data_IF_144347969874
#
_entry.id   IF_144347969874
#
_cell.length_a   1.000
_cell.length_b   1.000
_cell.length_c   1.000
_cell.angle_alpha   90.00
_cell.angle_beta   90.00
_cell.angle_gamma   90.00
#
_symmetry.space_group_name_H-M   'P 1'
#
loop_
_entity.id
_entity.type
_entity.pdbx_description
1 polymer ?
#
# COMPACT_ATOMS: atom_id res chain seq x y z
N UNK A 1 38.69 49.64 41.72
CA UNK A 1 37.34 49.02 41.21
C UNK A 1 36.79 49.38 40.09
N UNK A 2 36.69 48.65 39.32
CA UNK A 2 36.67 49.04 38.09
C UNK A 2 36.18 47.46 37.17
N UNK A 3 34.75 48.20 36.81
CA UNK A 3 34.31 46.79 36.78
C UNK A 3 34.11 45.82 35.54
N UNK A 4 34.48 44.69 35.39
CA UNK A 4 34.47 43.82 34.24
C UNK A 4 33.47 43.35 33.59
N UNK A 5 33.08 44.30 32.33
CA UNK A 5 31.90 43.72 31.68
C UNK A 5 31.93 42.27 30.66
N UNK A 6 31.00 41.48 31.27
CA UNK A 6 30.83 40.16 31.07
C UNK A 6 29.97 39.98 29.88
N UNK A 7 30.38 40.73 28.92
CA UNK A 7 30.12 39.79 27.26
C UNK A 7 28.83 38.35 27.38
N UNK A 8 27.76 38.49 28.01
CA UNK A 8 27.77 36.31 27.83
C UNK A 8 26.71 37.15 26.67
N UNK A 9 27.14 36.43 25.53
CA UNK A 9 26.44 36.21 24.33
C UNK A 9 25.65 34.89 24.57
N UNK A 10 24.09 35.07 24.90
CA UNK A 10 23.21 34.03 24.35
C UNK A 10 23.18 34.03 22.57
N UNK A 11 23.65 32.58 22.58
CA UNK A 11 23.26 31.92 21.11
C UNK A 11 22.01 31.38 21.17
N UNK A 12 20.92 31.39 20.64
CA UNK A 12 19.99 31.11 20.93
C UNK A 12 19.71 29.97 19.85
N UNK A 13 20.29 28.91 20.01
CA UNK A 13 19.89 27.64 19.56
C UNK A 13 18.54 27.47 18.93
N UNK A 14 18.15 28.29 18.19
CA UNK A 14 16.74 27.42 17.10
C UNK A 14 16.60 26.34 16.63
N UNK A 15 16.30 25.63 17.69
CA UNK A 15 15.60 24.09 17.05
C UNK A 15 14.34 24.14 16.29
N UNK A 16 14.77 24.26 14.99
CA UNK A 16 14.51 23.67 13.65
C UNK A 16 13.63 22.16 14.12
N UNK A 17 12.52 21.79 15.00
CA UNK A 17 11.73 20.70 15.03
C UNK A 17 11.28 20.60 13.53
N UNK A 18 11.98 19.79 12.48
CA UNK A 18 11.48 19.40 11.14
C UNK A 18 10.17 18.59 11.50
N UNK A 19 9.45 19.16 10.88
CA UNK A 19 7.96 18.47 10.81
C UNK A 19 8.25 17.16 9.84
N UNK A 20 8.41 16.36 10.07
CA UNK A 20 8.32 15.24 9.04
C UNK A 20 7.34 14.22 8.15
N UNK A 21 6.91 15.15 7.31
CA UNK A 21 6.04 14.21 5.94
C UNK A 21 5.71 12.94 7.02
N UNK A 22 4.13 12.16 7.12
CA UNK A 22 4.14 10.89 6.98
C UNK A 22 4.12 10.20 5.86
N UNK A 23 4.48 8.79 5.97
CA UNK A 23 4.63 7.95 4.73
C UNK A 23 3.25 8.02 3.83
N UNK A 24 1.98 8.43 4.40
CA UNK A 24 0.84 8.30 4.14
C UNK A 24 0.94 9.65 3.01
N UNK A 25 1.41 10.64 3.09
CA UNK A 25 1.19 12.33 3.09
C UNK A 25 2.08 11.78 1.50
N UNK A 26 3.14 10.97 1.34
CA UNK A 26 4.59 10.90 0.92
C UNK A 26 4.20 10.08 -0.42
N UNK A 27 3.62 8.42 -0.14
CA UNK A 27 3.42 7.59 -0.89
C UNK A 27 2.10 7.52 -1.79
N UNK A 28 2.15 7.55 -3.25
CA UNK A 28 1.44 7.84 -3.97
C UNK A 28 0.48 6.49 -4.51
N UNK A 29 -0.63 5.59 -4.33
CA UNK A 29 -0.82 4.97 -4.98
C UNK A 29 -1.42 4.82 -6.64
N UNK A 30 -1.54 3.76 -7.61
CA UNK A 30 -2.17 3.94 -9.07
C UNK A 30 -2.08 2.43 -9.30
N UNK A 31 -2.86 2.36 -10.31
CA UNK A 31 -3.16 1.04 -10.35
C UNK A 31 -3.65 -0.13 -9.98
N UNK A 32 -4.83 0.53 -8.69
CA UNK A 32 -5.34 -0.52 -7.76
C UNK A 32 -6.44 -1.20 -8.03
N UNK A 33 -6.16 -2.25 -8.16
CA UNK A 33 -7.52 -3.37 -8.36
C UNK A 33 -7.29 -4.72 -7.38
N UNK A 34 -8.61 -5.44 -7.79
CA UNK A 34 -8.63 -6.89 -6.93
C UNK A 34 -9.02 -7.67 -7.59
N UNK A 35 -8.35 -8.78 -7.97
CA UNK A 35 -9.25 -10.05 -8.62
C UNK A 35 -9.75 -10.49 -7.68
N UNK A 36 -11.37 -10.46 -8.00
CA UNK A 36 -12.05 -11.37 -7.21
C UNK A 36 -12.03 -13.07 -8.12
N UNK A 37 -12.53 -14.13 -7.10
CA UNK A 37 -12.56 -15.23 -7.30
C UNK A 37 -13.84 -15.55 -6.58
N UNK A 38 -14.83 -16.98 -7.51
CA UNK A 38 -16.04 -17.34 -7.26
C UNK A 38 -16.23 -17.34 -5.59
N UNK A 39 -17.59 -17.09 -5.23
CA UNK A 39 -17.99 -17.73 -4.04
C UNK A 39 -16.72 -16.92 -2.71
N UNK A 40 -16.82 -17.91 -1.91
CA UNK A 40 -15.73 -17.17 -0.40
C UNK A 40 -14.60 -17.39 -0.73
N UNK A 41 -14.17 -17.38 -1.81
CA UNK A 41 -12.52 -17.91 -2.11
C UNK A 41 -11.58 -16.57 -1.72
N UNK A 42 -10.69 -16.64 -1.13
CA UNK A 42 -9.58 -15.36 -1.17
C UNK A 42 -9.35 -14.86 -2.30
N UNK A 43 -8.92 -13.29 -2.50
CA UNK A 43 -8.92 -12.18 -3.69
C UNK A 43 -7.87 -12.18 -3.43
N UNK A 44 -7.28 -11.54 -4.87
CA UNK A 44 -5.93 -10.82 -4.77
C UNK A 44 -6.12 -9.34 -4.76
N UNK A 45 -5.47 -8.49 -3.94
CA UNK A 45 -5.29 -7.13 -4.22
C UNK A 45 -4.09 -6.68 -4.54
N UNK A 46 -4.06 -5.62 -5.36
CA UNK A 46 -2.62 -5.36 -6.40
C UNK A 46 -3.05 -3.62 -6.85
N UNK A 47 -1.66 -2.97 -6.49
CA UNK A 47 -1.19 -1.21 -6.68
C UNK A 47 0.15 -1.41 -6.77
N UNK A 48 0.33 -0.40 -7.40
CA UNK A 48 1.52 0.50 -7.29
C UNK A 48 1.50 1.29 -6.52
N UNK A 49 2.61 1.65 -5.21
CA UNK A 49 3.14 2.66 -4.64
C UNK A 49 4.53 2.90 -4.42
N UNK A 50 4.39 4.26 -5.47
CA UNK A 50 5.59 5.27 -5.57
C UNK A 50 5.62 6.23 -4.44
N UNK A 51 6.66 6.26 -3.60
CA UNK A 51 7.34 6.81 -2.52
C UNK A 51 7.96 7.76 -3.26
N UNK A 52 7.35 9.58 -2.91
CA UNK A 52 7.68 10.22 -3.49
C UNK A 52 8.93 11.42 -2.00
N UNK A 53 9.00 10.73 -1.22
CA UNK A 53 9.47 11.38 0.17
C UNK A 53 11.46 10.88 -0.41
N UNK A 54 12.07 11.94 0.76
CA UNK A 54 13.28 11.47 0.75
C UNK A 54 13.72 10.25 1.79
N UNK A 55 13.28 9.75 2.50
CA UNK A 55 13.26 8.44 3.18
C UNK A 55 12.56 7.49 2.63
N UNK A 56 12.98 6.10 3.06
CA UNK A 56 12.54 4.90 3.04
C UNK A 56 11.24 4.52 3.93
N UNK A 57 10.03 4.20 3.57
CA UNK A 57 8.74 3.61 4.11
C UNK A 57 8.74 2.18 4.09
N UNK A 58 7.85 1.36 5.13
CA UNK A 58 7.41 -0.15 5.30
C UNK A 58 5.97 -0.24 4.40
N UNK A 59 5.45 -0.22 4.24
CA UNK A 59 3.81 -0.82 3.86
C UNK A 59 3.87 -2.39 4.96
N UNK A 60 3.08 -2.27 5.96
CA UNK A 60 2.93 -3.21 6.97
C UNK A 60 1.62 -4.39 6.70
N UNK A 61 0.58 -3.51 6.18
CA UNK A 61 -0.41 -4.58 5.69
C UNK A 61 -1.71 -3.63 5.29
N UNK A 62 -3.29 -3.89 4.94
CA UNK A 62 -4.17 -2.83 4.97
C UNK A 62 -5.09 -3.51 5.86
N UNK A 63 -5.94 -2.65 5.67
CA UNK A 63 -7.39 -2.54 6.23
C UNK A 63 -8.84 -2.70 5.40
N UNK A 64 -9.83 -3.04 5.52
CA UNK A 64 -10.70 -2.98 4.42
C UNK A 64 -12.24 -2.66 5.24
N UNK A 65 -13.45 -2.15 5.24
CA UNK A 65 -14.63 -2.93 6.14
C UNK A 65 -15.21 -3.93 5.07
N UNK A 66 -15.01 -4.04 3.86
CA UNK A 66 -15.46 -5.14 2.77
C UNK A 66 -14.70 -6.40 2.54
N UNK A 67 -13.46 -6.76 3.80
CA UNK A 67 -12.94 -8.04 4.11
C UNK A 67 -12.32 -8.43 5.44
N UNK A 68 -12.56 -9.48 6.10
CA UNK A 68 -12.16 -9.58 7.54
C UNK A 68 -10.41 -9.36 7.86
N UNK A 69 -10.10 -9.68 6.83
CA UNK A 69 -8.42 -9.96 6.85
C UNK A 69 -7.95 -9.23 5.71
N UNK A 70 -6.90 -8.26 5.62
CA UNK A 70 -6.17 -7.79 4.73
C UNK A 70 -4.52 -8.26 4.71
N UNK A 71 -3.70 -9.23 4.27
CA UNK A 71 -2.74 -9.73 5.06
C UNK A 71 -1.33 -9.52 3.61
N UNK A 72 -0.35 -9.06 3.93
CA UNK A 72 0.45 -8.89 2.70
C UNK A 72 1.73 -9.97 2.32
N UNK A 73 1.44 -10.87 1.14
CA UNK A 73 1.75 -11.76 0.60
C UNK A 73 2.91 -11.65 -0.45
N UNK A 74 3.91 -12.52 -0.13
CA UNK A 74 4.34 -12.88 -1.72
C UNK A 74 4.53 -14.10 -2.24
N UNK A 75 4.25 -14.40 -3.65
CA UNK A 75 4.20 -15.70 -4.28
C UNK A 75 5.92 -15.79 -4.69
N UNK A 76 6.38 -17.00 -5.31
CA UNK A 76 7.57 -17.17 -5.80
C UNK A 76 7.48 -18.59 -6.00
N UNK A 77 8.06 -19.41 -7.03
CA UNK A 77 8.61 -20.51 -7.33
C UNK A 77 9.48 -20.82 -7.23
N UNK A 78 9.78 -21.99 -6.26
CA UNK A 78 11.17 -22.60 -6.22
C UNK A 78 10.71 -23.99 -6.24
N UNK A 79 11.96 -24.48 -7.24
CA UNK A 79 11.81 -25.60 -8.02
C UNK A 79 10.75 -26.25 -8.71
N UNK A 80 10.10 -24.91 -9.32
CA UNK A 80 9.04 -25.47 -10.39
C UNK A 80 7.49 -25.55 -9.29
N UNK A 81 7.51 -25.61 -7.81
CA UNK A 81 6.36 -25.28 -6.95
C UNK A 81 6.22 -24.04 -6.99
N UNK A 82 4.91 -23.53 -6.52
CA UNK A 82 4.75 -22.17 -6.34
C UNK A 82 4.43 -22.32 -4.84
N UNK A 83 5.39 -21.30 -4.04
CA UNK A 83 5.13 -20.62 -2.98
C UNK A 83 4.14 -19.35 -2.45
N UNK A 84 3.34 -19.28 -1.52
CA UNK A 84 2.97 -17.96 -0.93
C UNK A 84 2.86 -18.21 0.28
N UNK A 85 3.75 -16.82 0.57
CA UNK A 85 3.92 -16.87 2.34
C UNK A 85 3.58 -15.34 2.59
N UNK A 86 3.02 -15.20 3.54
CA UNK A 86 2.78 -14.51 4.13
C UNK A 86 4.07 -13.48 4.52
N UNK A 87 4.01 -12.07 4.32
CA UNK A 87 5.19 -11.08 4.65
C UNK A 87 4.96 -10.36 5.65
N UNK A 88 5.95 -9.61 6.75
CA UNK A 88 5.34 -8.89 7.56
C UNK A 88 5.67 -7.23 7.29
N UNK A 89 6.23 -7.30 6.41
CA UNK A 89 6.11 -5.40 5.81
C UNK A 89 7.00 -5.84 4.16
N UNK A 90 6.97 -4.77 3.31
CA UNK A 90 7.51 -4.18 2.28
C UNK A 90 7.84 -3.46 1.84
N UNK A 91 9.36 -2.53 2.21
CA UNK A 91 9.79 -1.38 2.00
C UNK A 91 9.63 -0.94 0.73
N UNK A 92 9.27 -0.08 0.49
CA UNK A 92 9.72 1.12 -0.54
C UNK A 92 10.95 1.74 -0.41
N UNK A 93 11.75 2.23 -1.50
CA UNK A 93 12.47 3.18 -1.20
C UNK A 93 11.88 4.54 -1.37
N UNK A 94 13.14 5.71 -0.78
CA UNK A 94 13.10 7.08 -1.01
C UNK A 94 13.02 7.35 -2.40
N UNK A 95 12.48 7.80 -3.52
CA UNK A 95 11.48 8.29 -4.70
C UNK A 95 12.09 7.23 -5.62
N UNK A 96 11.69 5.74 -4.94
CA UNK A 96 11.61 4.49 -5.80
C UNK A 96 9.61 4.20 -5.87
N UNK A 97 9.81 2.86 -6.36
CA UNK A 97 8.50 2.28 -6.31
C UNK A 97 8.12 0.75 -6.14
N UNK A 98 7.12 0.49 -5.71
CA UNK A 98 6.79 -0.86 -5.57
C UNK A 98 5.92 -1.54 -6.17
N UNK A 99 5.63 -2.70 -7.26
CA UNK A 99 4.58 -3.41 -7.41
C UNK A 99 3.95 -4.48 -6.89
N UNK A 100 2.81 -4.38 -6.43
CA UNK A 100 1.85 -5.61 -5.73
C UNK A 100 0.91 -5.98 -6.73
N UNK A 101 1.52 -6.86 -7.63
CA UNK A 101 1.21 -7.58 -9.23
C UNK A 101 0.94 -9.49 -9.25
N UNK A 102 0.42 -10.16 -9.93
CA UNK A 102 0.16 -11.39 -10.03
C UNK A 102 1.53 -11.88 -10.04
N UNK A 103 1.77 -12.67 -9.13
CA UNK A 103 3.05 -13.85 -9.58
C UNK A 103 4.48 -13.33 -8.43
N UNK A 104 4.18 -12.07 -7.78
CA UNK A 104 4.75 -11.16 -6.93
C UNK A 104 4.18 -10.66 -5.46
N UNK A 105 4.93 -9.69 -5.14
CA UNK A 105 3.97 -9.04 -3.43
C UNK A 105 2.38 -8.98 -3.84
N UNK A 106 1.22 -8.97 -3.21
CA UNK A 106 -0.01 -9.22 -3.36
C UNK A 106 -0.63 -8.89 -2.03
N UNK A 107 -1.86 -8.37 -1.89
CA UNK A 107 -2.70 -8.36 -1.10
C UNK A 107 -3.75 -9.44 -0.85
N UNK A 108 -3.60 -10.32 0.39
CA UNK A 108 -4.33 -11.72 0.36
C UNK A 108 -5.67 -10.84 1.11
N UNK A 109 -6.86 -11.18 0.18
CA UNK A 109 -8.09 -10.23 1.28
C UNK A 109 -8.72 -11.62 1.11
N UNK A 110 -9.44 -11.94 2.54
CA UNK A 110 -9.94 -13.37 3.23
C UNK A 110 -11.01 -12.51 3.87
N UNK A 111 -12.38 -13.66 3.84
CA UNK A 111 -13.63 -13.46 4.47
C UNK A 111 -14.59 -12.29 3.88
N UNK A 112 -14.75 -11.88 2.62
CA UNK A 112 -15.30 -10.98 2.25
C UNK A 112 -16.54 -10.93 2.99
N UNK A 113 -17.03 -9.54 3.80
CA UNK A 113 -18.28 -9.38 4.25
C UNK A 113 -19.83 -9.01 3.55
N UNK A 114 -19.53 -9.07 2.75
CA UNK A 114 -20.61 -9.65 1.40
C UNK A 114 -20.04 -9.72 -0.09
N UNK A 115 -20.65 -10.17 -1.00
CA UNK A 115 -19.93 -10.47 -2.80
C UNK A 115 -19.35 -9.04 -2.87
N UNK A 116 -18.04 -9.24 -3.64
CA UNK A 116 -17.42 -8.55 -4.39
C UNK A 116 -17.70 -8.69 -5.66
N UNK A 117 -18.57 -7.61 -6.63
CA UNK A 117 -18.73 -8.31 -7.80
C UNK A 117 -17.70 -7.56 -8.76
N UNK A 118 -17.21 -7.60 -9.83
CA UNK A 118 -16.53 -7.06 -11.30
C UNK A 118 -17.46 -5.28 -11.26
N UNK A 119 -16.40 -4.69 -10.94
CA UNK A 119 -16.97 -3.32 -11.85
C UNK A 119 -17.07 -2.19 -10.07
N UNK A 120 -17.44 -3.34 -9.03
CA UNK A 120 -17.39 -2.66 -7.46
C UNK A 120 -15.95 -2.01 -6.73
N UNK A 121 -16.24 -0.81 -6.43
CA UNK A 121 -15.05 0.01 -5.24
C UNK A 121 -14.97 -0.65 -4.40
N UNK A 122 -13.68 -1.11 -3.85
CA UNK A 122 -13.48 -1.32 -2.28
C UNK A 122 -12.55 0.11 -1.78
N UNK A 123 -12.47 0.34 -0.67
CA UNK A 123 -11.68 1.00 -0.68
C UNK A 123 -10.36 0.38 0.72
N UNK A 124 -9.25 0.35 0.89
CA UNK A 124 -8.46 -0.07 1.37
C UNK A 124 -7.70 0.78 2.32
N UNK A 125 -7.40 1.15 3.82
CA UNK A 125 -6.47 1.69 3.79
C UNK A 125 -5.21 1.03 4.38
N UNK A 126 -4.38 1.25 3.31
CA UNK A 126 -2.73 0.94 3.18
C UNK A 126 -2.00 1.43 4.72
N UNK A 127 -1.53 0.42 5.43
CA UNK A 127 -0.90 1.29 6.62
C UNK A 127 0.64 0.77 6.44
N UNK A 128 1.60 2.02 7.62
CA UNK A 128 2.91 2.09 7.07
C UNK A 128 3.09 1.78 7.72
N UNK A 129 4.39 1.69 8.56
CA UNK A 129 5.27 1.33 9.56
C UNK A 129 5.87 2.71 10.64
N UNK A 130 5.35 3.77 10.17
CA UNK A 130 5.46 4.91 11.15
C UNK A 130 3.99 5.63 11.54
N UNK A 131 3.17 3.86 11.24
CA UNK A 131 1.35 4.30 11.92
C UNK A 131 0.09 5.02 11.22
N UNK A 132 0.64 5.63 9.94
CA UNK A 132 0.16 6.67 9.19
C UNK A 132 -0.77 5.41 8.08
N UNK A 133 -1.92 6.00 7.70
CA UNK A 133 -2.46 4.93 6.55
C UNK A 133 -2.85 5.86 5.17
N UNK A 134 -2.64 5.14 4.23
CA UNK A 134 -3.47 6.02 2.92
C UNK A 134 -4.91 5.53 2.56
N UNK A 135 -5.78 6.32 2.20
CA UNK A 135 -6.72 5.21 1.66
C UNK A 135 -6.77 5.34 0.05
N UNK A 136 -6.82 3.74 -0.55
CA UNK A 136 -7.06 3.53 -1.78
C UNK A 136 -8.01 3.20 -2.45
N UNK A 137 -8.32 3.77 -3.40
CA UNK A 137 -9.63 3.03 -4.07
C UNK A 137 -9.49 1.94 -5.33
N UNK A 138 -9.82 0.61 -4.50
CA UNK A 138 -9.48 -0.27 -5.50
C UNK A 138 -10.69 -1.16 -6.46
N UNK A 139 -10.53 -1.47 -7.76
CA UNK A 139 -11.55 -1.45 -8.72
C UNK A 139 -11.69 -3.38 -8.58
N UNK A 140 -12.86 -3.42 -8.30
CA UNK A 140 -12.58 -5.47 -8.60
C UNK A 140 -12.77 -5.99 -9.95
N UNK A 141 -12.27 -6.97 -10.49
CA UNK A 141 -12.25 -7.14 -11.67
C UNK A 141 -12.23 -9.14 -12.05
N UNK A 142 -12.54 -9.60 -13.18
CA UNK A 142 -13.19 -11.11 -12.85
C UNK A 142 -11.70 -11.83 -12.93
N UNK A 143 -11.87 -12.70 -12.35
CA UNK A 143 -10.48 -14.01 -12.10
C UNK A 143 -9.61 -14.20 -13.23
N UNK A 144 -10.59 -14.06 -14.57
CA UNK A 144 -9.36 -13.93 -15.74
C UNK A 144 -8.36 -12.70 -15.88
N UNK A 145 -8.45 -11.72 -14.87
CA UNK A 145 -8.01 -10.35 -15.08
C UNK A 145 -5.97 -10.16 -15.19
N UNK A 146 -5.18 -10.31 -16.15
CA UNK A 146 -4.24 -10.09 -15.76
C UNK A 146 -2.89 -9.04 -15.56
N UNK A 147 -3.71 -7.83 -15.55
CA UNK A 147 -3.25 -6.35 -15.22
C UNK A 147 -3.62 -5.23 -15.82
N UNK A 148 -2.95 -4.78 -16.09
CA UNK A 148 -3.42 -2.90 -16.71
C UNK A 148 -5.01 -2.80 -17.60
N UNK A 149 -5.55 -3.98 -18.17
CA UNK A 149 -6.49 -3.86 -18.75
C UNK A 149 -7.73 -3.22 -17.70
N UNK A 150 -8.27 -2.65 -18.18
CA UNK A 150 -10.00 -2.26 -17.43
C UNK A 150 -10.59 -3.26 -17.87
N UNK A 151 -11.78 -3.60 -17.33
CA UNK A 151 -13.04 -4.51 -17.25
C UNK A 151 -13.50 -4.26 -19.07
N UNK A 152 -13.08 -5.11 -20.06
CA UNK A 152 -13.62 -5.10 -21.29
C UNK A 152 -15.35 -4.42 -20.92
N UNK A 153 -15.74 -3.45 -21.39
CA UNK A 153 -17.07 -2.92 -21.55
C UNK A 153 -18.11 -4.18 -21.85
N UNK A 154 -18.92 -4.66 -21.29
CA UNK A 154 -19.92 -5.43 -21.85
C UNK A 154 -20.19 -5.08 -22.80
N UNK A 155 -19.88 -5.71 -24.43
CA UNK A 155 -20.69 -5.36 -25.42
C UNK A 155 -21.64 -6.20 -25.72
N UNK A 156 -22.82 -6.01 -25.56
CA UNK A 156 -23.97 -6.48 -25.54
C UNK A 156 -23.80 -6.80 -26.99
N UNK A 157 -24.08 -7.29 -27.57
CA UNK A 157 -23.91 -7.83 -29.41
C UNK A 157 -24.33 -9.64 -29.45
N UNK A 158 -25.28 -9.52 -29.61
CA UNK A 158 -26.27 -10.39 -30.69
C UNK A 158 -27.36 -10.91 -30.31
#
# INVERSE_FOLDING_TARGET
MKHARLFALLAGLSLAAGVHAAAADQVHASHAWIRVLPGTLPAGGYVTLENRGDQPVALTGARSTAYAEVMLHHSSTQGGMSRMAMVESLAIPAHGSVVLGPGGYHLMLMKPAAAVLPGNRVQMQMQFDDGSSLPVDFVARPANALGDEAPASAQSGH
#
